data_IF_084501733326
#
_entry.id   IF_084501733326
#
_cell.length_a   1.000
_cell.length_b   1.000
_cell.length_c   1.000
_cell.angle_alpha   90.00
_cell.angle_beta   90.00
_cell.angle_gamma   90.00
#
_symmetry.space_group_name_H-M   'P 1'
#
loop_
_entity.id
_entity.type
_entity.pdbx_description
1 polymer ?
#
# COMPACT_ATOMS: atom_id res chain seq x y z
N UNK A 1 -24.16 19.05 -12.75
CA UNK A 1 -23.86 17.57 -13.49
C UNK A 1 -21.97 17.32 -13.44
N UNK A 2 -21.91 16.57 -12.83
CA UNK A 2 -20.98 16.07 -12.15
C UNK A 2 -20.86 14.49 -13.13
N UNK A 3 -20.40 14.28 -14.17
CA UNK A 3 -20.13 13.54 -15.43
C UNK A 3 -19.02 12.61 -14.31
N UNK A 4 -19.48 11.23 -13.69
CA UNK A 4 -18.65 10.40 -13.67
C UNK A 4 -18.66 9.63 -14.98
N UNK A 5 -17.14 9.06 -15.02
CA UNK A 5 -16.59 8.69 -16.41
C UNK A 5 -16.22 7.08 -15.59
N UNK A 6 -17.19 6.28 -15.71
CA UNK A 6 -16.82 4.84 -15.47
C UNK A 6 -16.08 4.42 -16.15
N UNK A 7 -14.56 4.21 -16.18
CA UNK A 7 -13.64 3.13 -17.08
C UNK A 7 -13.49 1.72 -16.80
N UNK A 8 -14.72 1.01 -17.33
CA UNK A 8 -14.34 -0.54 -17.88
C UNK A 8 -12.74 -1.00 -17.89
N UNK A 9 -12.26 -1.28 -17.10
CA UNK A 9 -10.95 -2.08 -17.53
C UNK A 9 -11.66 -3.68 -17.91
N UNK A 10 -11.46 -3.84 -19.48
CA UNK A 10 -11.30 -4.81 -20.26
C UNK A 10 -9.71 -5.63 -19.95
N UNK A 11 -9.87 -6.84 -19.32
CA UNK A 11 -8.42 -7.80 -18.89
C UNK A 11 -8.06 -7.87 -20.41
N UNK A 12 -6.83 -7.48 -20.98
CA UNK A 12 -6.30 -7.88 -22.39
C UNK A 12 -5.01 -8.67 -21.83
N UNK A 13 -5.55 -9.80 -22.60
CA UNK A 13 -4.73 -11.03 -22.32
C UNK A 13 -3.00 -10.58 -23.00
N UNK A 14 -2.13 -10.58 -22.02
CA UNK A 14 -1.14 -10.23 -21.93
C UNK A 14 -0.16 -11.40 -23.36
N UNK A 15 -0.22 -10.35 -24.69
CA UNK A 15 0.13 -10.64 -26.29
C UNK A 15 1.88 -11.07 -25.29
N UNK A 16 1.83 -12.19 -26.26
CA UNK A 16 3.84 -12.93 -26.12
C UNK A 16 4.43 -11.45 -26.65
N UNK A 17 4.68 -10.66 -25.61
CA UNK A 17 6.24 -9.60 -26.40
C UNK A 17 7.59 -10.32 -26.75
N UNK A 18 7.28 -10.67 -27.74
CA UNK A 18 8.54 -11.25 -28.58
C UNK A 18 9.68 -11.15 -28.02
N UNK A 19 11.23 -11.92 -27.78
CA UNK A 19 12.52 -12.02 -27.64
C UNK A 19 13.17 -11.20 -28.15
N UNK A 20 13.10 -10.11 -27.98
CA UNK A 20 14.16 -8.84 -27.85
C UNK A 20 14.26 -7.89 -26.70
N UNK A 21 15.25 -8.39 -26.09
CA UNK A 21 16.20 -7.15 -25.23
C UNK A 21 16.53 -8.15 -23.55
N UNK A 22 15.69 -9.14 -23.37
CA UNK A 22 15.36 -9.96 -21.91
C UNK A 22 16.72 -10.00 -21.41
N UNK A 23 18.12 -9.97 -22.50
CA UNK A 23 19.69 -10.10 -21.75
C UNK A 23 20.19 -8.69 -20.96
N UNK A 24 19.66 -7.77 -21.50
CA UNK A 24 20.58 -6.70 -20.93
C UNK A 24 19.94 -6.16 -19.43
N UNK A 25 18.61 -6.35 -19.24
CA UNK A 25 18.29 -5.76 -17.76
C UNK A 25 18.49 -7.03 -16.52
N UNK A 26 18.88 -8.59 -16.88
CA UNK A 26 19.51 -9.17 -16.43
C UNK A 26 20.80 -8.58 -15.12
N UNK A 27 21.45 -7.91 -15.97
CA UNK A 27 22.72 -7.80 -15.92
C UNK A 27 22.72 -6.10 -14.72
N UNK A 28 21.25 -5.79 -15.17
CA UNK A 28 21.02 -4.38 -13.98
C UNK A 28 20.50 -4.64 -12.48
N UNK A 29 20.19 -5.62 -11.98
CA UNK A 29 19.78 -5.82 -11.10
C UNK A 29 20.13 -7.13 -10.32
N UNK A 30 21.49 -7.42 -11.14
CA UNK A 30 22.61 -8.45 -10.39
C UNK A 30 23.45 -7.92 -9.44
N UNK A 31 23.51 -8.41 -7.87
CA UNK A 31 24.85 -8.27 -7.61
C UNK A 31 25.74 -7.82 -8.17
N UNK A 32 26.74 -6.30 -8.49
CA UNK A 32 27.79 -6.34 -8.87
C UNK A 32 29.04 -6.93 -8.47
N UNK A 33 28.94 -7.76 -8.92
CA UNK A 33 30.63 -8.70 -8.66
C UNK A 33 31.71 -7.98 -9.33
N UNK A 34 31.76 -7.24 -9.17
CA UNK A 34 32.28 -5.78 -10.34
C UNK A 34 33.48 -5.09 -8.27
N UNK A 35 34.05 -5.76 -7.73
CA UNK A 35 35.09 -5.40 -6.89
C UNK A 35 36.34 -6.52 -6.35
N UNK A 36 36.93 -7.27 -7.27
CA UNK A 36 37.89 -8.23 -7.17
C UNK A 36 39.07 -7.36 -7.35
N UNK A 37 39.12 -6.25 -7.97
CA UNK A 37 40.39 -5.44 -8.31
C UNK A 37 40.91 -4.25 -7.98
N UNK A 38 40.18 -3.64 -7.74
CA UNK A 38 40.71 -2.41 -6.56
C UNK A 38 40.74 -3.10 -5.28
N UNK A 39 41.65 -2.38 -3.82
CA UNK A 39 41.77 -2.93 -3.22
C UNK A 39 40.68 -1.59 -1.66
N UNK A 40 39.56 -2.02 -2.50
CA UNK A 40 38.21 -0.84 -1.08
C UNK A 40 37.44 -2.52 -0.29
N UNK A 41 38.43 -2.71 0.70
CA UNK A 41 38.06 -3.75 1.40
C UNK A 41 36.85 -2.72 2.32
N UNK A 42 35.70 -2.84 1.53
CA UNK A 42 34.03 -3.00 2.35
C UNK A 42 34.46 -3.66 3.60
N UNK A 43 34.82 -3.19 4.64
CA UNK A 43 35.10 -3.56 6.04
C UNK A 43 33.60 -3.38 6.60
N UNK A 44 32.65 -4.71 6.56
CA UNK A 44 31.01 -4.42 7.01
C UNK A 44 31.44 -4.57 8.42
N UNK A 45 32.11 -4.91 9.11
CA UNK A 45 32.12 -5.08 10.43
C UNK A 45 32.68 -3.45 10.66
N UNK A 46 32.42 -2.66 10.23
CA UNK A 46 32.96 -1.54 9.94
C UNK A 46 32.68 -0.49 9.29
N UNK A 47 31.25 -0.82 9.15
CA UNK A 47 30.11 0.22 8.75
C UNK A 47 31.08 1.28 8.43
N UNK A 48 31.92 2.26 8.16
CA UNK A 48 31.89 4.08 7.69
C UNK A 48 30.95 4.48 7.35
N UNK A 49 29.86 4.62 8.48
CA UNK A 49 29.09 6.17 8.53
C UNK A 49 28.04 6.07 9.95
N UNK A 50 28.48 5.24 10.79
CA UNK A 50 27.87 5.24 12.21
C UNK A 50 27.98 6.89 12.67
N UNK A 51 29.14 7.50 12.15
CA UNK A 51 30.02 9.15 12.52
C UNK A 51 30.40 9.99 11.07
N UNK A 52 29.20 10.30 10.63
CA UNK A 52 29.65 10.90 9.35
C UNK A 52 29.32 12.15 10.23
N UNK A 53 30.61 13.19 9.99
CA UNK A 53 30.59 14.56 10.55
C UNK A 53 29.77 15.73 9.93
N UNK A 54 29.35 16.39 10.43
CA UNK A 54 27.78 17.62 9.62
C UNK A 54 28.82 18.34 8.52
N UNK A 55 29.74 17.87 8.15
CA UNK A 55 30.42 18.90 7.04
C UNK A 55 30.47 17.70 5.85
N UNK A 56 29.52 17.79 4.86
CA UNK A 56 29.62 16.98 3.37
C UNK A 56 27.79 16.77 2.84
N UNK A 57 27.19 18.19 3.36
CA UNK A 57 25.69 18.06 2.55
C UNK A 57 26.63 19.04 1.21
N UNK A 58 26.37 18.29 0.48
CA UNK A 58 26.72 19.06 -1.13
C UNK A 58 25.49 19.31 -1.51
N UNK A 59 25.59 20.82 -1.74
CA UNK A 59 24.14 21.34 -2.16
C UNK A 59 23.93 21.00 -3.58
N UNK A 60 22.33 20.48 -3.91
CA UNK A 60 21.96 19.77 -5.38
C UNK A 60 21.35 21.11 -5.98
N UNK A 61 21.60 21.60 -7.10
CA UNK A 61 21.27 22.79 -7.68
C UNK A 61 19.85 21.74 -7.92
N UNK A 62 18.64 22.75 -7.93
CA UNK A 62 17.33 22.60 -8.49
C UNK A 62 17.29 23.78 -9.29
N UNK A 63 16.38 23.21 -10.29
CA UNK A 63 15.63 24.20 -11.45
C UNK A 63 14.26 23.78 -11.32
N UNK A 64 13.75 25.02 -11.49
CA UNK A 64 11.96 25.13 -11.23
C UNK A 64 11.82 24.40 -12.41
N UNK A 65 11.06 23.70 -12.86
CA UNK A 65 10.23 23.08 -14.33
C UNK A 65 8.84 23.03 -14.23
N UNK A 66 8.18 24.04 -15.27
CA UNK A 66 6.77 23.68 -15.38
C UNK A 66 5.75 22.74 -15.20
N UNK A 67 6.57 21.44 -16.06
CA UNK A 67 6.10 20.45 -16.18
C UNK A 67 5.77 19.56 -14.62
N UNK A 68 6.64 19.63 -13.80
CA UNK A 68 6.27 19.24 -12.01
C UNK A 68 5.79 20.16 -11.71
N UNK A 69 5.68 21.88 -11.85
CA UNK A 69 5.08 22.73 -11.21
C UNK A 69 6.09 23.05 -9.69
N UNK A 70 7.12 22.53 -9.58
CA UNK A 70 8.11 22.55 -8.42
C UNK A 70 9.93 22.56 -8.91
N UNK A 71 10.64 23.10 -8.14
CA UNK A 71 12.03 22.95 -8.23
C UNK A 71 12.69 21.58 -8.16
N UNK A 72 12.87 21.29 -9.20
CA UNK A 72 13.09 19.17 -9.67
C UNK A 72 14.69 19.42 -10.02
N UNK A 73 15.56 18.35 -9.80
CA UNK A 73 17.00 18.17 -10.09
C UNK A 73 16.57 16.68 -11.38
N UNK A 74 16.63 16.43 -12.71
CA UNK A 74 16.26 16.11 -13.70
C UNK A 74 17.57 14.85 -13.72
N UNK A 75 18.85 15.13 -12.70
CA UNK A 75 20.11 14.42 -12.81
C UNK A 75 20.39 13.67 -11.81
N UNK A 76 19.33 13.70 -10.82
CA UNK A 76 19.71 12.22 -10.02
C UNK A 76 18.14 12.19 -9.04
N UNK A 77 18.20 11.26 -8.58
CA UNK A 77 16.91 10.58 -8.02
C UNK A 77 17.15 11.01 -6.52
N UNK A 78 15.54 11.57 -5.52
CA UNK A 78 16.15 11.82 -4.60
C UNK A 78 15.81 10.20 -3.36
N UNK A 79 16.12 10.07 -2.67
CA UNK A 79 15.91 8.99 -1.53
C UNK A 79 15.10 9.49 -0.44
N UNK A 80 13.80 8.95 0.09
CA UNK A 80 12.86 9.15 1.49
C UNK A 80 13.12 7.74 2.14
N UNK A 81 13.21 8.20 3.34
CA UNK A 81 13.15 7.07 4.41
C UNK A 81 11.64 7.19 5.22
N UNK A 82 11.12 6.39 5.69
CA UNK A 82 9.98 6.37 6.55
C UNK A 82 10.86 6.74 7.57
N UNK A 83 9.92 7.57 7.98
CA UNK A 83 10.45 8.50 9.89
C UNK A 83 10.17 7.17 10.98
N UNK A 84 9.80 6.43 10.90
CA UNK A 84 9.75 5.19 11.90
C UNK A 84 11.05 3.91 11.86
N UNK A 85 11.55 4.47 10.24
CA UNK A 85 13.09 3.54 10.13
C UNK A 85 14.13 4.46 10.67
N UNK A 86 15.23 3.66 10.55
CA UNK A 86 16.41 4.07 11.13
C UNK A 86 16.96 4.10 9.37
N UNK A 87 17.30 4.96 8.95
CA UNK A 87 18.10 5.31 7.74
C UNK A 87 19.57 4.21 7.47
N UNK A 88 20.60 4.13 8.66
CA UNK A 88 21.58 3.52 8.47
C UNK A 88 21.37 1.90 8.87
N UNK A 89 19.99 1.97 8.62
CA UNK A 89 19.61 -0.05 8.34
C UNK A 89 20.65 -0.33 7.94
N UNK A 90 21.20 -1.76 7.82
CA UNK A 90 21.66 -2.68 6.44
C UNK A 90 21.03 -3.00 5.65
N UNK A 91 19.49 -3.29 6.03
CA UNK A 91 18.54 -3.71 5.01
C UNK A 91 18.51 -2.37 4.12
N UNK A 92 18.51 -1.12 4.45
CA UNK A 92 17.58 0.05 3.89
C UNK A 92 19.02 0.77 3.13
N UNK A 93 20.10 0.17 3.86
CA UNK A 93 21.33 1.08 3.10
C UNK A 93 21.64 -0.26 1.88
N UNK A 94 21.40 -1.49 2.04
CA UNK A 94 21.97 -2.29 0.59
C UNK A 94 20.55 -2.07 -0.53
N UNK A 95 18.91 -1.89 0.07
CA UNK A 95 18.35 -1.86 -0.37
C UNK A 95 18.65 -0.42 -1.15
N UNK A 96 19.12 0.72 -0.74
CA UNK A 96 19.49 1.97 -1.68
C UNK A 96 20.35 2.12 -2.36
N UNK A 97 21.44 0.96 -2.58
CA UNK A 97 22.39 0.60 -2.66
C UNK A 97 21.93 -0.16 -4.49
N UNK A 98 21.25 -1.31 -4.10
CA UNK A 98 20.69 -1.84 -5.54
C UNK A 98 20.08 -1.22 -6.25
N UNK A 99 19.06 -0.41 -5.54
CA UNK A 99 18.19 0.31 -6.44
C UNK A 99 18.30 1.74 -7.05
N UNK A 100 19.94 1.99 -7.26
CA UNK A 100 20.96 2.55 -7.53
C UNK A 100 21.03 2.90 -8.96
N UNK A 101 20.64 1.45 -9.90
CA UNK A 101 20.71 1.42 -11.08
C UNK A 101 19.35 1.98 -11.90
N UNK A 102 18.18 2.00 -11.16
CA UNK A 102 16.77 2.20 -11.68
C UNK A 102 17.16 3.89 -12.03
N UNK A 103 18.28 4.58 -11.71
CA UNK A 103 18.48 5.99 -12.05
C UNK A 103 18.28 6.39 -13.82
N UNK A 104 19.18 5.16 -14.08
CA UNK A 104 19.28 5.00 -15.33
C UNK A 104 18.05 4.72 -16.35
N UNK A 105 17.16 4.16 -15.64
CA UNK A 105 15.91 3.69 -16.00
C UNK A 105 15.40 5.01 -16.20
N UNK A 106 15.04 5.49 -15.17
CA UNK A 106 14.25 6.62 -14.46
C UNK A 106 14.67 7.88 -15.95
N UNK A 107 15.75 7.64 -16.12
CA UNK A 107 16.43 9.17 -17.24
C UNK A 107 15.55 8.01 -18.30
N UNK A 108 16.03 7.34 -18.87
CA UNK A 108 15.79 6.82 -19.93
C UNK A 108 14.07 6.58 -20.14
N UNK A 109 13.40 6.92 -19.60
CA UNK A 109 11.69 6.63 -19.63
C UNK A 109 11.55 8.23 -19.74
N UNK A 110 11.91 9.37 -18.97
CA UNK A 110 12.07 10.81 -19.13
C UNK A 110 12.28 11.34 -20.69
N UNK A 111 13.28 10.43 -21.18
CA UNK A 111 13.65 10.99 -22.48
C UNK A 111 12.72 10.74 -23.43
N UNK A 112 11.97 9.16 -23.18
CA UNK A 112 11.48 8.59 -24.14
C UNK A 112 10.01 8.77 -24.39
N UNK A 113 9.61 9.75 -23.02
CA UNK A 113 8.47 10.23 -22.99
C UNK A 113 8.22 11.29 -21.73
N UNK A 114 8.59 12.66 -22.61
CA UNK A 114 8.35 13.84 -21.55
C UNK A 114 7.15 14.47 -21.04
N UNK A 115 5.58 13.74 -21.34
CA UNK A 115 4.89 13.86 -20.49
C UNK A 115 4.86 13.08 -19.21
N UNK A 116 5.84 12.13 -19.23
CA UNK A 116 6.20 11.55 -18.10
C UNK A 116 6.28 12.48 -17.01
N UNK A 117 5.63 12.26 -15.69
CA UNK A 117 5.57 13.68 -14.90
C UNK A 117 6.20 12.22 -13.54
N UNK A 118 5.88 12.25 -12.50
CA UNK A 118 6.62 11.56 -11.14
C UNK A 118 6.68 10.09 -11.42
N UNK A 119 8.40 9.47 -11.42
CA UNK A 119 8.19 8.09 -11.18
C UNK A 119 9.27 7.79 -9.60
N UNK A 120 8.70 6.93 -9.49
CA UNK A 120 8.90 6.18 -7.86
C UNK A 120 9.00 4.55 -7.50
N UNK A 121 9.86 4.29 -6.85
CA UNK A 121 10.33 3.35 -6.65
C UNK A 121 10.15 2.78 -5.15
N UNK A 122 9.28 2.22 -4.42
CA UNK A 122 9.56 1.96 -2.76
C UNK A 122 9.55 0.86 -2.48
N UNK A 123 10.69 0.32 -1.63
CA UNK A 123 10.58 -1.18 -1.01
C UNK A 123 9.83 -1.52 0.66
N UNK A 124 9.63 -2.29 0.49
CA UNK A 124 8.91 -2.89 1.68
C UNK A 124 9.66 -2.66 2.95
N UNK A 125 11.49 -2.49 2.91
CA UNK A 125 12.13 -2.11 3.52
C UNK A 125 12.13 -0.73 4.10
N UNK A 126 11.32 0.22 3.56
CA UNK A 126 10.83 1.60 3.79
C UNK A 126 11.49 2.56 3.34
N UNK A 127 12.57 2.37 2.31
CA UNK A 127 13.32 3.39 1.57
C UNK A 127 11.95 3.44 0.55
N UNK A 128 11.92 4.97 0.06
CA UNK A 128 11.17 4.99 -1.92
C UNK A 128 13.06 6.05 -1.94
N UNK A 129 12.43 5.51 -3.88
CA UNK A 129 13.30 6.51 -4.58
C UNK A 129 12.16 7.17 -5.88
N UNK A 130 12.67 8.30 -5.77
CA UNK A 130 11.57 9.33 -6.17
C UNK A 130 12.75 10.28 -7.60
N UNK A 131 12.16 10.56 -8.42
CA UNK A 131 12.51 10.82 -9.75
C UNK A 131 11.55 12.04 -10.47
N UNK A 132 12.14 13.15 -11.24
CA UNK A 132 13.14 13.76 -10.64
C UNK A 132 13.56 14.13 -9.35
N UNK A 133 14.71 14.00 -8.66
CA UNK A 133 15.01 14.81 -7.19
C UNK A 133 14.50 15.86 -6.98
N UNK A 134 13.46 15.98 -5.89
CA UNK A 134 13.23 16.88 -5.22
C UNK A 134 13.49 17.64 -3.85
N UNK A 135 13.26 18.82 -3.32
CA UNK A 135 13.19 19.34 -2.00
C UNK A 135 11.99 18.86 -1.48
N UNK A 136 11.99 17.66 -0.16
CA UNK A 136 10.47 17.51 0.10
C UNK A 136 10.32 18.72 0.77
N UNK A 137 9.26 19.10 1.38
CA UNK A 137 8.77 20.53 1.87
C UNK A 137 8.85 19.72 3.77
N UNK A 138 8.93 21.22 4.24
CA UNK A 138 9.29 21.07 6.22
C UNK A 138 8.23 21.38 6.38
N UNK A 139 7.03 21.17 5.80
CA UNK A 139 5.57 20.76 5.83
C UNK A 139 5.52 19.56 6.88
N UNK A 140 4.44 19.41 8.43
CA UNK A 140 4.43 18.39 9.03
C UNK A 140 4.11 16.94 8.14
N UNK A 141 2.90 17.25 7.60
CA UNK A 141 2.48 16.33 6.60
C UNK A 141 3.83 15.23 5.68
N UNK A 142 4.60 16.06 4.92
CA UNK A 142 5.69 15.46 4.31
C UNK A 142 6.96 15.04 5.10
N UNK A 143 6.81 15.12 6.64
CA UNK A 143 7.67 14.33 7.66
C UNK A 143 6.96 13.36 7.98
N UNK A 144 5.93 13.50 8.55
CA UNK A 144 5.28 11.91 9.14
C UNK A 144 4.95 11.35 7.62
N UNK A 145 5.19 11.26 6.97
CA UNK A 145 4.65 10.78 5.14
C UNK A 145 5.54 9.54 5.13
N UNK A 146 4.88 8.12 5.36
CA UNK A 146 4.97 7.18 5.11
C UNK A 146 4.39 6.90 3.99
N UNK A 147 5.03 5.93 3.06
CA UNK A 147 4.45 5.38 1.64
C UNK A 147 3.56 3.98 1.91
N UNK A 148 4.33 3.36 2.83
CA UNK A 148 3.91 1.98 2.46
C UNK A 148 2.20 2.01 3.05
N UNK A 149 1.34 3.40 3.62
CA UNK A 149 0.24 2.78 4.18
C UNK A 149 -0.45 3.63 2.90
N UNK A 150 -0.06 3.78 1.44
CA UNK A 150 -0.53 4.75 0.67
C UNK A 150 -1.45 3.74 -0.23
N UNK A 151 -2.54 4.20 -0.84
CA UNK A 151 -3.46 3.14 -1.42
C UNK A 151 -2.60 2.80 -2.53
N UNK A 152 -1.70 3.31 -3.27
CA UNK A 152 -0.72 3.26 -5.06
C UNK A 152 -0.05 2.34 -4.34
N UNK A 153 0.39 1.87 -2.76
CA UNK A 153 1.74 0.98 -2.46
C UNK A 153 1.33 -0.16 -2.11
N UNK A 154 -0.33 -0.21 -1.51
CA UNK A 154 -0.89 -1.07 -0.61
C UNK A 154 -1.72 -2.40 -2.51
N UNK A 155 -2.10 -1.30 -3.03
CA UNK A 155 -2.49 -2.04 -4.42
C UNK A 155 -1.74 -2.66 -5.21
N UNK A 156 -0.43 -2.02 -5.24
CA UNK A 156 0.51 -2.70 -5.86
C UNK A 156 1.01 -4.26 -4.70
N UNK A 157 0.90 -3.99 -3.49
CA UNK A 157 1.57 -5.09 -2.90
C UNK A 157 0.63 -6.11 -2.69
N UNK A 158 -0.66 -5.93 -2.55
CA UNK A 158 -1.56 -6.69 -1.82
C UNK A 158 -2.92 -7.23 -2.77
N UNK A 159 -3.04 -8.27 -2.92
CA UNK A 159 -4.64 -8.52 -3.84
C UNK A 159 -5.57 -7.52 -2.88
N UNK A 160 -6.85 -7.41 -3.82
CA UNK A 160 -8.53 -7.39 -2.78
C UNK A 160 -8.75 -8.32 -0.71
N UNK A 161 -8.78 -7.59 -0.51
CA UNK A 161 -9.09 -8.73 0.60
C UNK A 161 -10.86 -8.47 1.15
N UNK A 162 -11.06 -9.97 1.70
CA UNK A 162 -12.71 -9.82 2.34
C UNK A 162 -12.00 -9.97 4.28
N UNK A 163 -12.52 -8.82 4.52
CA UNK A 163 -12.38 -8.91 6.12
C UNK A 163 -13.36 -8.69 7.01
N UNK A 164 -13.13 -9.55 8.18
CA UNK A 164 -14.19 -9.24 9.33
C UNK A 164 -12.93 -8.66 10.53
N UNK A 165 -13.35 -7.59 11.15
CA UNK A 165 -13.02 -7.03 12.44
C UNK A 165 -14.09 -7.37 13.81
N UNK A 166 -13.68 -8.92 14.94
CA UNK A 166 -13.89 -8.62 15.70
C UNK A 166 -13.92 -7.61 17.17
N UNK A 167 -15.04 -6.96 17.60
CA UNK A 167 -14.27 -6.29 19.03
C UNK A 167 -14.69 -6.67 20.02
N UNK A 168 -14.21 -7.07 21.38
CA UNK A 168 -14.77 -7.38 22.65
C UNK A 168 -15.03 -6.15 23.22
N UNK A 169 -16.60 -6.53 23.34
CA UNK A 169 -17.13 -5.26 24.30
C UNK A 169 -17.43 -6.17 25.65
N UNK A 170 -16.27 -6.94 26.09
CA UNK A 170 -16.55 -7.35 27.31
C UNK A 170 -15.99 -6.31 28.48
N UNK A 171 -16.51 -6.51 30.09
CA UNK A 171 -16.11 -5.67 30.82
C UNK A 171 -14.47 -5.32 31.04
N UNK A 172 -13.49 -6.53 30.60
CA UNK A 172 -12.32 -6.14 30.56
C UNK A 172 -11.93 -5.27 29.43
N UNK A 173 -12.39 -4.76 28.58
CA UNK A 173 -11.93 -3.70 27.54
C UNK A 173 -11.86 -2.74 28.42
N UNK A 174 -12.94 -2.14 29.34
CA UNK A 174 -13.25 -0.86 29.76
C UNK A 174 -11.67 -0.10 30.43
N UNK A 175 -12.27 1.27 30.07
CA UNK A 175 -10.81 1.99 29.87
C UNK A 175 -10.26 2.12 29.02
N UNK A 176 -8.72 2.08 29.45
CA UNK A 176 -7.32 2.52 28.13
C UNK A 176 -7.78 1.39 27.22
N UNK A 177 -8.44 0.03 27.66
CA UNK A 177 -8.02 -1.23 26.06
C UNK A 177 -8.86 -0.84 25.33
N UNK A 178 -10.03 -0.03 25.32
CA UNK A 178 -11.01 -0.06 24.34
C UNK A 178 -10.74 1.01 23.90
N UNK A 179 -10.18 2.21 24.40
CA UNK A 179 -9.70 3.73 23.57
C UNK A 179 -8.00 3.31 22.45
N UNK A 180 -7.54 2.02 22.95
CA UNK A 180 -6.47 1.46 21.99
C UNK A 180 -6.93 0.77 21.33
N UNK A 181 -8.15 0.21 21.52
CA UNK A 181 -8.85 -1.39 20.16
C UNK A 181 -9.60 -0.09 19.40
N UNK A 182 -9.89 1.27 19.37
CA UNK A 182 -10.58 1.75 18.49
C UNK A 182 -8.84 2.51 17.52
N UNK A 183 -8.06 2.60 17.98
CA UNK A 183 -6.84 3.38 17.68
C UNK A 183 -6.49 2.12 16.45
N UNK A 184 -6.20 0.85 17.08
CA UNK A 184 -5.90 -0.17 15.84
C UNK A 184 -6.88 -0.41 15.00
N UNK A 185 -7.99 -0.30 15.14
CA UNK A 185 -9.06 0.08 14.66
C UNK A 185 -9.10 0.81 12.89
N UNK A 186 -9.09 2.20 13.53
CA UNK A 186 -8.67 3.14 12.76
C UNK A 186 -7.78 2.92 11.93
N UNK A 187 -6.38 2.29 12.46
CA UNK A 187 -5.45 2.37 11.77
C UNK A 187 -5.09 0.95 10.67
N UNK A 188 -5.86 -0.19 10.89
CA UNK A 188 -6.82 -1.40 9.87
C UNK A 188 -7.19 -0.70 9.11
N UNK A 189 -8.40 0.28 8.80
CA UNK A 189 -9.35 0.61 8.06
C UNK A 189 -8.60 1.50 7.14
N UNK A 190 -7.17 2.76 7.94
CA UNK A 190 -6.37 3.45 6.92
C UNK A 190 -5.55 2.36 5.73
N UNK A 191 -5.52 1.28 6.16
CA UNK A 191 -4.94 0.64 5.68
C UNK A 191 -5.97 0.02 4.12
N UNK A 192 -7.08 0.04 4.24
CA UNK A 192 -7.79 -0.81 3.51
C UNK A 192 -7.76 0.35 2.00
N UNK A 193 -8.40 -0.19 0.73
CA UNK A 193 -8.86 -0.09 -0.54
C UNK A 193 -10.23 0.28 -0.73
N UNK A 194 -9.91 1.29 -1.90
CA UNK A 194 -11.78 1.04 -1.87
C UNK A 194 -12.11 -0.61 -2.78
N UNK A 195 -11.36 -1.17 -3.36
CA UNK A 195 -11.54 -2.69 -3.69
C UNK A 195 -11.31 -3.95 -2.64
N UNK A 196 -10.98 -3.30 -1.53
CA UNK A 196 -10.91 -4.24 -0.07
C UNK A 196 -12.43 -4.48 0.73
N UNK A 197 -13.27 -5.30 1.21
CA UNK A 197 -14.21 -5.32 1.40
C UNK A 197 -14.20 -5.71 2.88
N UNK A 198 -15.12 -5.17 4.03
CA UNK A 198 -14.78 -4.73 5.55
C UNK A 198 -15.97 -4.86 6.33
N UNK A 199 -16.40 -5.52 7.49
CA UNK A 199 -17.37 -5.45 8.01
C UNK A 199 -16.80 -5.35 9.51
N UNK A 200 -17.40 -4.47 10.92
CA UNK A 200 -16.94 -4.84 12.16
C UNK A 200 -18.36 -5.52 12.65
N UNK A 201 -17.61 -6.59 14.05
CA UNK A 201 -18.82 -6.92 14.74
C UNK A 201 -18.45 -6.77 16.12
N UNK A 202 -18.96 -6.42 16.82
CA UNK A 202 -19.04 -6.79 18.27
C UNK A 202 -19.16 -8.03 18.89
N UNK A 203 -18.50 -8.40 19.83
CA UNK A 203 -18.91 -9.79 20.63
C UNK A 203 -19.15 -9.57 22.17
N UNK A 204 -20.09 -10.29 22.73
CA UNK A 204 -20.08 -10.69 23.95
C UNK A 204 -20.65 -11.83 23.97
N UNK A 205 -22.03 -12.45 24.75
CA UNK A 205 -22.60 -13.46 24.43
C UNK A 205 -23.12 -13.65 23.25
N UNK A 206 -23.24 -12.80 22.44
CA UNK A 206 -24.12 -12.53 21.20
C UNK A 206 -23.24 -12.08 20.20
N UNK A 207 -22.75 -12.11 18.56
CA UNK A 207 -22.54 -11.25 17.57
C UNK A 207 -23.09 -10.31 17.16
N UNK A 208 -22.98 -8.95 17.32
CA UNK A 208 -24.03 -8.33 16.54
C UNK A 208 -23.01 -7.16 15.99
N UNK A 209 -23.39 -6.65 14.48
CA UNK A 209 -22.86 -6.31 13.61
C UNK A 209 -22.73 -4.32 14.86
N UNK A 210 -21.83 -3.35 14.05
CA UNK A 210 -20.92 -2.01 14.69
C UNK A 210 -22.21 -1.06 14.56
N UNK A 211 -22.68 -1.92 13.11
CA UNK A 211 -23.52 -0.27 12.23
C UNK A 211 -24.80 -1.32 12.13
N UNK A 212 -26.04 -0.80 12.31
CA UNK A 212 -27.32 -2.08 12.76
C UNK A 212 -27.54 -1.68 11.13
N UNK A 213 -26.97 -1.33 10.23
CA UNK A 213 -27.15 -1.18 8.73
C UNK A 213 -26.31 -2.60 7.73
N UNK A 214 -25.42 -2.98 8.73
CA UNK A 214 -24.38 -3.44 8.19
C UNK A 214 -24.41 -4.93 8.73
N UNK A 215 -25.74 -5.69 8.10
CA UNK A 215 -26.21 -7.12 8.70
C UNK A 215 -25.98 -7.99 7.76
N UNK A 216 -25.06 -9.30 8.36
CA UNK A 216 -24.77 -10.58 7.60
C UNK A 216 -24.24 -10.18 6.18
N UNK A 217 -23.35 -9.62 5.88
CA UNK A 217 -22.51 -9.19 5.15
C UNK A 217 -21.13 -8.11 4.72
N UNK A 218 -20.14 -8.31 3.82
CA UNK A 218 -19.25 -7.70 3.74
C UNK A 218 -19.68 -6.09 3.00
N UNK A 219 -19.03 -4.92 3.57
CA UNK A 219 -19.48 -3.71 2.76
C UNK A 219 -18.11 -3.45 1.81
N UNK A 220 -17.84 -2.70 0.68
CA UNK A 220 -16.61 -1.98 -0.16
C UNK A 220 -16.21 -1.28 1.14
N UNK A 221 -15.06 -0.86 0.85
CA UNK A 221 -14.68 -0.19 2.25
C UNK A 221 -14.02 1.06 1.09
N UNK A 222 -15.21 1.67 0.72
CA UNK A 222 -15.01 3.55 0.23
C UNK A 222 -15.11 4.22 1.29
N UNK A 223 -14.93 5.49 0.69
CA UNK A 223 -14.56 6.66 2.28
C UNK A 223 -16.11 6.74 2.97
N UNK A 224 -17.54 6.75 2.30
CA UNK A 224 -18.50 6.87 3.00
C UNK A 224 -18.59 5.42 4.21
N UNK A 225 -18.02 4.63 3.96
CA UNK A 225 -18.70 3.51 4.43
C UNK A 225 -17.52 3.43 5.50
N UNK A 226 -16.11 3.60 5.25
CA UNK A 226 -15.51 3.73 6.47
C UNK A 226 -15.21 5.19 7.35
N UNK A 227 -15.61 5.62 6.97
CA UNK A 227 -16.51 7.14 7.61
C UNK A 227 -17.57 6.57 8.98
N UNK A 228 -18.66 5.69 8.39
CA UNK A 228 -19.87 5.58 8.89
C UNK A 228 -18.90 4.48 10.10
N UNK A 229 -18.28 3.14 9.66
CA UNK A 229 -17.85 2.34 11.15
C UNK A 229 -16.57 3.21 11.85
N UNK A 230 -16.08 4.39 11.54
CA UNK A 230 -15.45 5.07 12.58
C UNK A 230 -16.41 5.86 13.73
N UNK A 231 -17.66 6.46 12.70
CA UNK A 231 -18.64 7.28 13.71
C UNK A 231 -19.50 5.80 14.61
N UNK A 232 -19.49 5.26 14.68
CA UNK A 232 -20.18 3.93 15.50
C UNK A 232 -18.95 2.94 16.12
N UNK A 233 -17.75 3.42 15.93
CA UNK A 233 -16.96 2.95 16.93
C UNK A 233 -17.09 3.45 18.71
N UNK A 234 -17.10 4.33 19.31
CA UNK A 234 -17.21 4.70 19.93
C UNK A 234 -18.32 4.74 21.01
N UNK A 235 -19.64 4.21 20.25
CA UNK A 235 -20.97 4.26 20.70
C UNK A 235 -21.23 2.75 21.64
N UNK A 236 -20.81 1.63 21.05
CA UNK A 236 -21.47 0.65 21.91
C UNK A 236 -20.88 0.06 23.31
N UNK A 237 -22.16 -0.86 23.94
CA UNK A 237 -22.03 -0.57 25.31
C UNK A 237 -21.41 -1.80 25.61
N UNK A 238 -20.87 -1.89 27.08
CA UNK A 238 -20.05 -2.88 27.45
C UNK A 238 -20.96 -3.28 28.06
N UNK A 239 -20.86 -5.29 27.98
CA UNK A 239 -20.96 -5.94 28.45
C UNK A 239 -20.55 -7.07 29.38
N UNK A 240 -21.39 -7.94 30.16
CA UNK A 240 -20.36 -8.58 31.26
C UNK A 240 -18.92 -9.54 31.20
N UNK A 241 -19.75 -10.59 30.12
CA UNK A 241 -19.27 -11.64 29.42
C UNK A 241 -19.27 -11.66 28.29
N UNK A 242 -17.33 -11.85 27.59
CA UNK A 242 -16.87 -12.37 26.38
C UNK A 242 -17.36 -13.82 25.87
N UNK A 243 -17.81 -14.45 25.06
CA UNK A 243 -17.52 -15.59 24.26
C UNK A 243 -16.97 -15.62 22.78
N UNK A 244 -16.04 -15.38 22.86
CA UNK A 244 -15.03 -15.41 21.92
C UNK A 244 -15.37 -16.82 20.48
N UNK A 245 -15.65 -17.51 21.13
CA UNK A 245 -16.79 -18.56 20.26
C UNK A 245 -18.12 -18.03 18.94
N UNK A 246 -18.49 -17.63 20.00
CA UNK A 246 -19.64 -16.86 19.09
C UNK A 246 -19.23 -15.58 18.45
N UNK A 247 -18.46 -15.06 18.39
CA UNK A 247 -17.73 -14.37 17.29
C UNK A 247 -17.30 -14.84 16.64
N UNK A 248 -16.34 -15.61 16.50
CA UNK A 248 -15.86 -16.26 15.41
C UNK A 248 -16.44 -16.97 14.53
N UNK A 249 -17.60 -17.64 15.18
CA UNK A 249 -18.45 -18.52 14.14
C UNK A 249 -19.50 -17.86 13.37
N UNK A 250 -19.87 -16.34 13.99
CA UNK A 250 -20.23 -15.85 13.26
C UNK A 250 -20.11 -14.59 12.31
N UNK A 251 -18.58 -14.56 12.34
CA UNK A 251 -17.47 -14.22 11.38
C UNK A 251 -17.13 -15.33 9.92
N UNK A 252 -16.93 -16.36 10.49
CA UNK A 252 -17.04 -17.80 9.60
C UNK A 252 -18.40 -17.44 8.81
N UNK A 253 -19.23 -17.45 9.05
CA UNK A 253 -20.75 -17.76 8.81
C UNK A 253 -20.34 -16.58 7.77
N UNK A 254 -20.32 -15.35 8.21
CA UNK A 254 -20.51 -14.20 6.95
C UNK A 254 -19.41 -14.62 6.02
N UNK A 255 -18.51 -14.75 6.46
CA UNK A 255 -17.13 -14.95 5.25
C UNK A 255 -17.65 -16.12 4.08
N UNK A 256 -18.03 -17.13 4.49
CA UNK A 256 -18.69 -18.34 3.99
C UNK A 256 -19.86 -17.97 3.20
N UNK A 257 -21.01 -16.59 3.48
CA UNK A 257 -21.86 -16.07 3.16
C UNK A 257 -21.47 -15.45 2.26
N UNK A 258 -20.63 -14.50 2.03
CA UNK A 258 -19.89 -13.63 1.43
C UNK A 258 -19.36 -14.27 -0.17
N UNK A 259 -18.29 -15.41 0.15
CA UNK A 259 -17.77 -15.70 -0.47
C UNK A 259 -19.15 -16.97 -1.87
N UNK A 260 -20.06 -17.65 -1.04
CA UNK A 260 -20.52 -18.15 -1.91
C UNK A 260 -21.83 -17.32 -2.68
N UNK A 261 -22.20 -15.73 -2.31
CA UNK A 261 -22.64 -15.17 -3.07
C UNK A 261 -21.81 -14.67 -4.20
N UNK A 262 -21.03 -14.06 -4.21
CA UNK A 262 -19.98 -13.84 -5.26
C UNK A 262 -19.81 -14.86 -6.03
N UNK A 263 -19.62 -16.06 -5.87
CA UNK A 263 -19.33 -17.51 -6.53
C UNK A 263 -20.46 -17.57 -7.25
N UNK A 264 -22.20 -17.49 -6.75
CA UNK A 264 -23.40 -17.43 -7.81
C UNK A 264 -23.08 -16.42 -8.85
N UNK A 265 -23.15 -14.96 -8.74
CA UNK A 265 -22.67 -13.63 -8.62
C UNK A 265 -22.50 -14.14 -10.57
N UNK A 266 -20.86 -14.70 -10.15
CA UNK A 266 -19.81 -14.79 -11.43
C UNK A 266 -20.44 -16.24 -12.07
N UNK A 267 -21.09 -17.08 -11.69
CA UNK A 267 -22.03 -17.83 -11.84
C UNK A 267 -22.65 -17.33 -12.76
N UNK A 268 -24.06 -16.61 -12.63
CA UNK A 268 -24.80 -15.89 -13.52
C UNK A 268 -24.20 -15.11 -14.54
N UNK A 269 -22.97 -14.32 -14.04
CA UNK A 269 -22.66 -13.72 -15.11
C UNK A 269 -21.94 -14.36 -16.08
N UNK A 270 -21.33 -15.32 -16.23
CA UNK A 270 -20.85 -16.19 -17.17
C UNK A 270 -21.74 -16.94 -17.50
N UNK A 271 -22.96 -17.23 -17.03
CA UNK A 271 -24.09 -17.59 -18.03
C UNK A 271 -24.98 -16.64 -18.93
N UNK A 272 -25.02 -16.02 -18.40
CA UNK A 272 -25.01 -14.47 -18.76
C UNK A 272 -23.99 -14.07 -20.01
N UNK A 273 -22.84 -14.45 -20.10
CA UNK A 273 -22.07 -14.00 -21.21
C UNK A 273 -22.18 -15.46 -22.17
N UNK A 274 -21.91 -16.03 -22.12
CA UNK A 274 -22.50 -17.60 -23.11
C UNK A 274 -23.90 -17.23 -23.46
N UNK A 275 -24.86 -16.95 -22.72
CA UNK A 275 -26.17 -17.01 -23.33
C UNK A 275 -25.81 -15.74 -24.72
N UNK A 276 -25.59 -14.73 -24.03
CA UNK A 276 -25.41 -13.28 -24.69
C UNK A 276 -24.61 -13.87 -26.19
N UNK A 277 -23.36 -14.42 -25.87
CA UNK A 277 -22.42 -14.97 -27.49
C UNK A 277 -22.88 -15.59 -27.98
N UNK A 278 -24.11 -16.98 -27.32
CA UNK A 278 -24.93 -18.05 -28.40
C UNK A 278 -26.31 -17.20 -28.89
N UNK A 279 -26.52 -15.93 -28.36
CA UNK A 279 -27.60 -15.09 -29.01
C UNK A 279 -27.17 -14.19 -30.48
N UNK A 280 -25.87 -13.97 -30.24
CA UNK A 280 -25.36 -13.12 -31.65
C UNK A 280 -24.66 -13.88 -32.57
N UNK A 281 -24.94 -15.27 -32.52
CA UNK A 281 -24.10 -16.37 -33.73
C UNK A 281 -25.81 -16.69 -34.26
#
# INVERSE_FOLDING_TARGET
MITSVMGSFTFSRARELGTCGVNELKNLFDKRDTYENEDFSCDCENLMDILRSNVSYQSLPMNYDIHFDDKVNMKVSAVKVATNIFERDMSVLEGIRWSESLDLVFKKNALNDPDLVWQYFASPDGFMRHYPAVKWSEERYDQTYDFRTRSWFTEAMTSPKDIIILLDRSGSMKGKKRELSHQIVNDILDTLNDNDFVNIYTFNNVSEPLVDCFNDTLFQANEENLRLLREYLPVYEIKRVANISAGLEKAFEILAHFRRTNLNLLGDAVEMSETIANAIL
#
